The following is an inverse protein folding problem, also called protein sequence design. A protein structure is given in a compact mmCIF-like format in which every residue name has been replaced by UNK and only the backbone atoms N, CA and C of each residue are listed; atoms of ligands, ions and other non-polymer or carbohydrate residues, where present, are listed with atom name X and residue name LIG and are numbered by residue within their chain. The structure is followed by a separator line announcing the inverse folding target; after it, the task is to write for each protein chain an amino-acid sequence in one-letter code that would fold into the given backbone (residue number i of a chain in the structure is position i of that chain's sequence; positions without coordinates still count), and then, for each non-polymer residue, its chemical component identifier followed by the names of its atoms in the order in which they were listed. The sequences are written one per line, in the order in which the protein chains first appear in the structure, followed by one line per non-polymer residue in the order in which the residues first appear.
data_IF_660879661539
#
_entry.id   IF_660879661539
#
_cell.length_a   1.000
_cell.length_b   1.000
_cell.length_c   1.000
_cell.angle_alpha   90.00
_cell.angle_beta   90.00
_cell.angle_gamma   90.00
#
_symmetry.space_group_name_H-M   'P 1'
#
loop_
_entity.id
_entity.type
_entity.pdbx_description
1 polymer ?
#
# COMPACT_ATOMS: atom_id res chain seq x y z
N UNK A 1 14.89 24.97 1.75
CA UNK A 1 13.86 24.87 0.92
C UNK A 1 12.69 24.81 1.85
N UNK A 2 11.81 25.36 1.73
CA UNK A 2 10.69 25.35 2.83
C UNK A 2 9.54 24.39 2.71
N UNK A 3 9.22 23.21 2.95
CA UNK A 3 8.27 22.36 3.36
C UNK A 3 7.09 22.84 3.06
N UNK A 4 5.78 23.49 2.38
CA UNK A 4 4.82 23.19 2.51
C UNK A 4 4.09 22.02 3.36
N UNK A 5 3.29 22.07 4.48
CA UNK A 5 2.33 21.72 4.89
C UNK A 5 1.43 20.60 4.23
N UNK A 6 1.10 21.40 3.21
CA UNK A 6 0.45 20.87 2.02
C UNK A 6 0.65 19.22 1.68
N UNK A 7 2.04 19.59 1.10
CA UNK A 7 2.40 18.17 0.75
C UNK A 7 3.47 17.61 2.00
N UNK A 8 3.63 18.16 3.21
CA UNK A 8 4.28 17.45 4.40
C UNK A 8 3.77 16.44 4.98
N UNK A 9 2.20 16.69 4.92
CA UNK A 9 1.41 16.03 5.53
C UNK A 9 1.03 14.72 4.65
N UNK A 10 0.17 15.03 3.71
CA UNK A 10 0.11 13.84 2.91
C UNK A 10 1.20 12.62 2.62
N UNK A 11 2.36 13.37 2.90
CA UNK A 11 3.79 12.53 3.07
C UNK A 11 3.48 11.47 4.34
N UNK A 12 4.05 12.25 5.32
CA UNK A 12 3.77 12.19 6.06
C UNK A 12 2.62 10.87 6.74
N UNK A 13 1.36 10.91 6.01
CA UNK A 13 0.32 10.16 6.15
C UNK A 13 0.84 8.66 5.71
N UNK A 14 1.32 8.95 4.37
CA UNK A 14 1.64 7.75 3.40
C UNK A 14 3.17 6.55 4.25
N UNK A 15 3.92 7.71 4.60
CA UNK A 15 5.04 6.87 5.30
C UNK A 15 4.13 6.11 6.77
N UNK A 16 3.41 6.46 7.64
CA UNK A 16 2.48 6.30 8.48
C UNK A 16 2.09 5.06 7.83
N UNK A 17 0.74 5.19 6.71
CA UNK A 17 -0.03 3.55 6.54
C UNK A 17 0.92 2.91 5.54
N UNK A 18 2.04 2.91 5.27
CA UNK A 18 2.97 2.11 4.76
C UNK A 18 4.05 1.12 5.82
N UNK A 19 4.50 2.07 7.14
CA UNK A 19 4.76 1.22 8.54
C UNK A 19 4.04 0.54 8.93
N UNK A 20 2.53 0.73 9.40
CA UNK A 20 1.64 0.44 9.51
C UNK A 20 1.10 -0.61 8.80
N UNK A 21 1.30 -0.92 7.65
CA UNK A 21 1.72 -2.13 6.46
C UNK A 21 1.89 -3.46 6.84
N UNK A 22 3.36 -2.76 6.75
CA UNK A 22 4.69 -3.46 7.47
C UNK A 22 4.67 -4.15 8.88
N UNK A 23 4.08 -3.54 9.81
CA UNK A 23 3.62 -4.08 11.00
C UNK A 23 2.60 -5.51 11.40
N UNK A 24 1.24 -4.75 10.13
CA UNK A 24 0.17 -5.32 10.13
C UNK A 24 0.62 -7.14 9.33
N UNK A 25 0.87 -6.86 8.71
CA UNK A 25 2.11 -7.91 7.88
C UNK A 25 3.02 -8.77 8.52
N UNK A 26 4.35 -7.82 8.91
CA UNK A 26 4.85 -8.47 10.56
C UNK A 26 4.27 -9.49 11.15
N UNK A 27 3.23 -8.93 12.05
CA UNK A 27 1.82 -9.42 12.95
C UNK A 27 1.46 -10.43 12.23
N UNK A 28 0.66 -10.61 11.19
CA UNK A 28 0.20 -11.65 10.60
C UNK A 28 0.73 -12.92 10.01
N UNK A 29 2.13 -12.29 9.57
CA UNK A 29 3.53 -13.80 9.37
C UNK A 29 3.77 -14.06 10.63
N UNK A 30 4.09 -13.64 11.93
CA UNK A 30 4.27 -14.29 13.42
C UNK A 30 3.05 -14.54 13.89
N UNK A 31 1.72 -14.64 13.57
CA UNK A 31 0.88 -15.24 14.21
C UNK A 31 0.36 -16.42 13.35
N UNK A 32 0.58 -16.41 12.21
CA UNK A 32 -0.09 -17.40 11.51
C UNK A 32 1.20 -18.61 11.35
N UNK A 33 2.16 -18.31 11.42
CA UNK A 33 2.93 -19.54 11.38
C UNK A 33 2.86 -20.36 13.02
N UNK A 34 2.57 -19.44 14.02
CA UNK A 34 2.28 -20.60 15.37
C UNK A 34 1.01 -21.12 14.96
N UNK A 35 -0.07 -20.81 14.13
CA UNK A 35 -1.28 -21.61 13.99
C UNK A 35 -1.33 -22.73 12.85
N UNK A 36 -1.45 -22.39 11.56
CA UNK A 36 -1.44 -23.61 10.56
C UNK A 36 -0.52 -23.60 9.49
N UNK A 37 0.15 -24.48 9.41
CA UNK A 37 1.59 -24.52 8.44
C UNK A 37 1.69 -25.25 7.14
N UNK A 38 0.40 -25.56 6.79
CA UNK A 38 -0.14 -26.23 5.22
C UNK A 38 -0.03 -25.41 3.83
N UNK A 39 -0.59 -24.18 4.19
CA UNK A 39 -0.95 -23.00 2.75
C UNK A 39 0.28 -21.57 2.97
N UNK A 40 1.30 -21.78 4.18
CA UNK A 40 1.74 -20.33 4.71
C UNK A 40 2.80 -19.88 3.42
N UNK A 41 3.56 -20.88 3.00
CA UNK A 41 4.61 -20.85 2.07
C UNK A 41 4.52 -19.82 0.61
N UNK A 42 3.62 -19.80 0.54
CA UNK A 42 3.33 -18.93 -1.05
C UNK A 42 2.71 -17.59 -0.26
N UNK A 43 2.04 -17.50 0.89
CA UNK A 43 1.17 -16.27 1.27
C UNK A 43 2.48 -15.48 1.77
N UNK A 44 3.62 -16.28 2.25
CA UNK A 44 5.24 -15.36 3.18
C UNK A 44 5.56 -14.75 1.79
N UNK A 45 6.19 -15.35 0.60
CA UNK A 45 6.88 -15.33 -0.88
C UNK A 45 5.95 -13.73 -1.45
N UNK A 46 4.38 -13.85 -1.32
CA UNK A 46 4.00 -12.86 -2.03
C UNK A 46 4.08 -11.55 -1.30
N UNK A 47 3.69 -11.98 0.69
CA UNK A 47 3.93 -10.60 1.82
C UNK A 47 5.35 -9.88 1.19
N UNK A 48 6.36 -10.55 1.05
CA UNK A 48 7.58 -10.07 1.21
C UNK A 48 7.94 -9.59 0.37
N UNK A 49 7.37 -9.85 -1.08
CA UNK A 49 7.36 -9.12 -2.44
C UNK A 49 6.74 -8.09 -2.41
N UNK A 50 5.04 -7.97 -1.72
CA UNK A 50 4.87 -6.46 -1.78
C UNK A 50 5.33 -5.53 -0.82
N UNK A 51 5.99 -6.14 0.39
CA UNK A 51 6.63 -5.29 1.65
C UNK A 51 7.43 -4.37 0.91
N UNK A 52 8.19 -5.18 0.03
CA UNK A 52 9.43 -4.71 -0.26
C UNK A 52 8.67 -3.93 -1.61
N UNK A 53 7.91 -4.06 -2.39
CA UNK A 53 7.46 -2.94 -3.61
C UNK A 53 7.05 -1.25 -2.36
N UNK A 54 6.21 -1.56 -1.42
CA UNK A 54 5.97 -0.48 -1.11
C UNK A 54 6.90 0.20 -0.32
N UNK A 55 8.23 -0.29 -0.09
CA UNK A 55 9.59 0.27 0.73
C UNK A 55 10.48 0.95 -0.79
N UNK A 56 9.61 0.55 -1.73
CA UNK A 56 10.35 1.05 -3.13
C UNK A 56 9.39 2.34 -3.49
N UNK A 57 8.39 2.15 -3.19
CA UNK A 57 7.63 3.16 -3.32
C UNK A 57 7.60 4.47 -2.44
N UNK A 58 7.63 4.34 -1.02
CA UNK A 58 8.63 5.07 -0.31
C UNK A 58 9.71 5.93 -0.52
N UNK A 59 10.50 4.98 -1.33
CA UNK A 59 11.58 5.97 -1.66
C UNK A 59 11.51 6.26 -2.72
N UNK A 60 10.75 6.50 -4.04
CA UNK A 60 10.72 7.11 -5.11
C UNK A 60 9.30 8.07 -4.87
N UNK A 61 8.78 7.81 -3.62
CA UNK A 61 7.53 9.32 -3.56
C UNK A 61 8.67 10.54 -2.66
N UNK A 62 9.44 9.95 -1.92
CA UNK A 62 9.68 10.90 -1.21
C UNK A 62 10.77 12.45 -2.33
N UNK A 63 11.31 12.07 -3.13
CA UNK A 63 12.08 13.13 -3.94
C UNK A 63 10.57 13.78 -4.89
N UNK A 64 9.80 12.99 -5.09
CA UNK A 64 8.35 14.02 -5.92
C UNK A 64 7.88 14.53 -4.93
N UNK A 65 7.48 14.42 -3.79
CA UNK A 65 6.42 15.20 -2.99
C UNK A 65 7.35 16.24 -2.72
N UNK A 66 8.97 16.27 -2.94
CA UNK A 66 9.77 17.14 -2.41
C UNK A 66 9.74 18.63 -3.63
N UNK A 67 9.41 17.71 -4.86
CA UNK A 67 9.68 18.59 -6.13
C UNK A 67 7.65 19.09 -6.15
N UNK A 68 6.41 18.37 -5.87
CA UNK A 68 5.48 19.20 -5.76
C UNK A 68 5.34 20.08 -4.35
N UNK A 69 5.96 20.83 -3.85
CA UNK A 69 5.95 21.06 -2.98
C UNK A 69 5.13 22.62 -2.72
N UNK A 70 3.92 22.58 -2.18
CA UNK A 70 2.92 23.46 -2.12
C UNK A 70 2.01 23.22 -3.45
N UNK A 71 2.60 22.45 -4.26
CA UNK A 71 1.47 22.03 -5.33
C UNK A 71 0.70 20.72 -5.34
N UNK A 72 0.27 20.17 -4.39
CA UNK A 72 -0.15 19.14 -3.81
C UNK A 72 -1.96 19.44 -3.98
N UNK A 73 -2.55 19.05 -5.31
CA UNK A 73 -4.05 18.94 -4.74
C UNK A 73 -4.63 18.01 -4.74
N UNK A 74 -5.92 17.36 -4.47
CA UNK A 74 -6.73 16.30 -4.19
C UNK A 74 -6.70 15.08 -5.42
N UNK A 75 -6.62 15.68 -6.56
CA UNK A 75 -5.82 14.25 -7.81
C UNK A 75 -4.54 14.23 -7.60
N UNK A 76 -3.83 14.80 -6.77
CA UNK A 76 -2.35 14.17 -6.40
C UNK A 76 -2.59 13.35 -5.24
N UNK A 77 -3.23 13.73 -4.29
CA UNK A 77 -4.14 12.68 -2.88
C UNK A 77 -4.68 11.51 -3.65
N UNK A 78 -5.57 11.74 -4.56
CA UNK A 78 -6.22 10.57 -4.84
C UNK A 78 -5.08 9.14 -5.65
N UNK A 79 -4.34 9.92 -6.68
CA UNK A 79 -3.22 9.34 -7.06
C UNK A 79 -2.32 8.45 -6.12
N UNK A 80 -1.78 9.11 -4.96
CA UNK A 80 -0.45 8.73 -4.03
C UNK A 80 -1.31 7.73 -2.73
N UNK A 81 -2.38 7.91 -2.97
CA UNK A 81 -3.11 6.91 -1.74
C UNK A 81 -4.06 5.71 -2.16
N UNK A 82 -4.74 5.87 -3.24
CA UNK A 82 -5.19 4.78 -4.13
C UNK A 82 -5.17 4.27 -5.53
N UNK A 83 -4.79 5.19 -6.44
CA UNK A 83 -4.19 4.69 -7.69
C UNK A 83 -2.70 4.20 -7.61
N UNK A 84 -1.40 4.33 -7.28
CA UNK A 84 -0.27 4.34 -6.97
C UNK A 84 -0.40 2.62 -6.10
N UNK A 85 -0.80 2.66 -4.67
CA UNK A 85 -0.92 1.43 -3.76
C UNK A 85 -1.55 0.36 -4.39
N UNK A 86 -2.93 0.66 -5.13
CA UNK A 86 -3.38 -0.24 -6.55
C UNK A 86 -2.89 -1.05 -7.51
N UNK A 87 -1.99 -0.02 -8.33
CA UNK A 87 -1.16 -0.31 -8.97
C UNK A 87 0.10 -1.38 -8.76
N UNK A 88 0.56 -1.21 -7.64
CA UNK A 88 1.81 -1.70 -7.23
C UNK A 88 1.81 -2.97 -6.45
N UNK A 89 -0.06 -2.93 -6.48
CA UNK A 89 -0.21 -4.25 -5.29
C UNK A 89 -0.28 -5.27 -6.70
N UNK A 90 -0.92 -4.63 -7.73
CA UNK A 90 -1.41 -5.80 -9.10
C UNK A 90 -0.35 -5.85 -9.82
N UNK A 91 1.01 -5.07 -9.44
CA UNK A 91 2.23 -5.04 -10.71
C UNK A 91 2.63 -6.41 -9.37
N UNK A 92 3.13 -6.18 -7.93
CA UNK A 92 3.52 -7.33 -7.52
C UNK A 92 2.87 -8.95 -7.52
N UNK A 93 1.92 -9.04 -7.80
CA UNK A 93 0.92 -10.26 -8.21
C UNK A 93 0.97 -10.45 -9.33
N UNK A 94 1.71 -10.02 -10.63
CA UNK A 94 2.06 -9.93 -11.48
C UNK A 94 3.25 -10.78 -11.70
N UNK A 95 4.26 -10.30 -11.11
CA UNK A 95 5.78 -10.47 -10.70
C UNK A 95 5.65 -12.21 -10.05
N UNK A 96 4.97 -11.68 -9.39
CA UNK A 96 4.49 -13.26 -8.39
C UNK A 96 4.20 -14.61 -9.53
N UNK A 97 3.19 -14.25 -10.19
CA UNK A 97 2.78 -15.63 -10.76
C UNK A 97 3.42 -15.57 -11.84
N UNK A 98 4.34 -14.53 -12.38
CA UNK A 98 5.33 -14.92 -13.49
C UNK A 98 6.53 -16.22 -13.70
N UNK A 99 6.93 -15.31 -11.98
CA UNK A 99 8.10 -15.90 -11.75
C UNK A 99 8.21 -17.01 -10.76
N UNK A 100 6.71 -17.32 -9.77
CA UNK A 100 7.17 -17.78 -8.54
C UNK A 100 6.25 -19.30 -9.54
N UNK A 101 5.21 -19.08 -9.68
CA UNK A 101 4.13 -20.27 -10.68
C UNK A 101 4.67 -20.95 -11.31
N UNK A 102 4.53 -22.37 -11.09
CA UNK A 102 4.93 -23.49 -11.94
C UNK A 102 3.97 -23.32 -13.59
N UNK A 103 4.63 -23.44 -14.07
CA UNK A 103 4.18 -23.16 -15.83
C UNK A 103 2.95 -23.61 -16.22
N UNK A 104 2.48 -24.69 -15.51
CA UNK A 104 1.63 -25.38 -15.64
C UNK A 104 -0.24 -25.52 -14.61
N UNK A 105 0.28 -24.16 -13.62
CA UNK A 105 -1.30 -23.99 -13.18
C UNK A 105 -2.13 -23.55 -14.07
N UNK A 106 -3.41 -23.95 -14.51
CA UNK A 106 -4.54 -23.78 -15.36
C UNK A 106 -5.15 -22.96 -14.63
N UNK A 107 -4.68 -21.75 -15.12
CA UNK A 107 -5.12 -20.53 -14.41
C UNK A 107 -5.91 -19.46 -15.61
N UNK A 108 -6.85 -20.49 -16.81
CA UNK A 108 -6.41 -19.59 -17.80
C UNK A 108 -7.74 -20.30 -19.01
N UNK A 109 -8.87 -20.84 -17.54
CA UNK A 109 -10.13 -20.80 -17.73
C UNK A 109 -11.40 -20.23 -17.51
N UNK A 110 -11.15 -19.12 -17.22
CA UNK A 110 -12.09 -18.52 -16.73
C UNK A 110 -12.22 -16.88 -17.74
N UNK A 111 -13.49 -16.62 -17.83
CA UNK A 111 -13.81 -15.15 -18.00
C UNK A 111 -13.06 -14.08 -17.64
N UNK A 112 -12.84 -13.31 -18.85
CA UNK A 112 -11.33 -12.10 -18.30
C UNK A 112 -12.39 -11.45 -17.10
N UNK A 113 -13.62 -11.26 -16.96
CA UNK A 113 -14.35 -10.65 -15.52
C UNK A 113 -14.43 -11.55 -14.67
N UNK A 114 -14.24 -12.97 -14.55
CA UNK A 114 -13.94 -13.30 -13.41
C UNK A 114 -12.42 -13.31 -12.77
N UNK A 115 -11.58 -13.90 -13.87
CA UNK A 115 -9.94 -13.40 -13.60
C UNK A 115 -9.66 -12.63 -12.95
N UNK A 116 -10.58 -10.88 -13.79
CA UNK A 116 -10.26 -9.69 -12.90
C UNK A 116 -10.47 -9.73 -11.87
N UNK A 117 -12.05 -9.81 -11.22
CA UNK A 117 -12.66 -9.89 -10.06
C UNK A 117 -11.85 -10.55 -9.31
N UNK A 118 -11.61 -11.82 -9.38
CA UNK A 118 -10.63 -12.97 -8.50
C UNK A 118 -8.93 -12.03 -8.14
N UNK A 119 -8.71 -11.45 -9.14
CA UNK A 119 -7.46 -10.59 -8.89
C UNK A 119 -7.35 -9.65 -8.30
N UNK A 120 -8.47 -8.43 -8.32
CA UNK A 120 -8.38 -7.56 -7.25
C UNK A 120 -8.89 -7.95 -6.27
N UNK A 121 -9.98 -8.61 -5.46
CA UNK A 121 -10.41 -9.47 -4.46
C UNK A 121 -9.40 -9.99 -3.96
N UNK A 122 -8.35 -10.96 -4.65
CA UNK A 122 -7.35 -11.35 -3.89
C UNK A 122 -6.06 -10.91 -3.54
N UNK A 123 -5.84 -9.42 -4.09
CA UNK A 123 -4.87 -8.74 -4.19
C UNK A 123 -5.09 -7.49 -3.16
N UNK A 124 -5.98 -7.44 -3.30
CA UNK A 124 -6.61 -5.89 -2.69
C UNK A 124 -6.31 -5.87 -1.12
N UNK A 125 -7.93 -7.32 -1.43
CA UNK A 125 -8.48 -7.58 0.19
C UNK A 125 -7.74 -8.68 1.10
N UNK A 126 -7.15 -9.76 0.19
CA UNK A 126 -6.55 -11.01 1.01
C UNK A 126 -5.00 -10.60 1.63
N UNK A 127 -4.36 -9.79 0.74
CA UNK A 127 -3.08 -9.45 1.02
C UNK A 127 -2.81 -7.87 1.71
N UNK A 128 -4.07 -7.72 2.06
CA UNK A 128 -4.93 -5.98 2.81
C UNK A 128 -4.07 -4.41 2.27
N UNK A 129 -3.84 -4.81 0.90
CA UNK A 129 -3.17 -3.80 -0.06
C UNK A 129 -3.95 -2.22 0.44
N UNK A 130 -5.46 -2.34 0.43
CA UNK A 130 -6.50 -1.47 0.98
C UNK A 130 -6.02 -0.71 2.22
N UNK A 131 -5.34 -1.05 3.17
CA UNK A 131 -4.92 -0.58 4.59
C UNK A 131 -4.38 0.43 4.65
N UNK A 132 -2.91 0.80 3.55
CA UNK A 132 -2.90 1.97 2.96
C UNK A 132 -3.43 3.17 3.06
N UNK A 133 -4.86 3.00 1.65
CA UNK A 133 -4.91 4.03 1.49
C UNK A 133 -5.98 4.62 2.58
N UNK A 134 -6.29 3.60 3.64
CA UNK A 134 -7.59 3.72 4.62
C UNK A 134 -6.78 4.67 5.55
N UNK A 135 -5.31 4.05 6.03
CA UNK A 135 -4.85 4.11 7.23
C UNK A 135 -3.74 5.84 6.65
N UNK A 136 -3.56 5.86 5.66
CA UNK A 136 -3.24 7.05 4.87
C UNK A 136 -3.90 8.33 5.24
N UNK A 137 -5.69 8.04 4.66
CA UNK A 137 -6.71 9.10 4.76
C UNK A 137 -6.70 9.66 6.38
N UNK A 138 -6.58 8.29 6.88
CA UNK A 138 -7.05 8.47 8.73
C UNK A 138 -5.93 9.57 9.40
N UNK A 139 -5.13 9.43 8.96
CA UNK A 139 -3.58 9.89 9.72
C UNK A 139 -3.50 11.47 8.78
N UNK A 140 -3.82 11.37 7.78
CA UNK A 140 -4.45 13.05 7.21
C UNK A 140 -4.86 13.58 7.67
N UNK A 141 -6.12 13.39 8.22
CA UNK A 141 -7.46 13.78 8.56
C UNK A 141 -7.10 14.42 10.86
N UNK A 142 -6.25 13.77 11.10
CA UNK A 142 -5.93 13.29 12.64
C UNK A 142 -4.62 14.51 12.32
N UNK A 143 -3.42 14.33 11.65
CA UNK A 143 -2.63 15.25 11.93
C UNK A 143 -2.90 17.14 11.44
N UNK A 144 -4.07 16.64 10.40
CA UNK A 144 -5.15 18.00 10.23
C UNK A 144 -5.51 18.68 11.29
N UNK A 145 -5.99 17.95 11.93
CA UNK A 145 -7.20 18.44 13.22
C UNK A 145 -6.16 18.42 14.40
N UNK A 146 -5.37 17.84 14.58
CA UNK A 146 -3.67 18.34 15.58
C UNK A 146 -3.26 19.62 15.15
N UNK A 147 -2.93 19.71 14.21
CA UNK A 147 -2.47 21.49 13.83
C UNK A 147 -3.58 22.33 13.61
N UNK A 148 -4.44 22.07 13.51
CA UNK A 148 -6.14 23.14 13.72
C UNK A 148 -5.83 23.39 15.02
N UNK A 149 -5.53 22.29 16.05
CA UNK A 149 -5.94 22.50 17.21
C UNK A 149 -4.93 23.25 18.03
N UNK A 150 -3.79 22.77 17.80
CA UNK A 150 -2.26 23.48 18.34
C UNK A 150 -2.18 24.85 18.04
N UNK A 151 -2.63 25.50 16.15
CA UNK A 151 -2.35 26.78 15.94
C UNK A 151 -3.75 27.34 16.24
N UNK A 152 -4.61 26.95 16.86
CA UNK A 152 -6.00 27.56 17.10
C UNK A 152 -6.07 28.86 18.31
N UNK A 153 -4.82 29.01 18.83
CA UNK A 153 -4.54 29.31 20.46
C UNK A 153 -2.90 30.54 19.82
N UNK A 154 -2.44 30.54 18.70
CA UNK A 154 -1.74 31.74 18.23
C UNK A 154 -2.33 32.19 16.61
#
# INVERSE_FOLDING_TARGET
MRINKNSLIPYISIFISVLFYYAEMAHQLFFNIFSHATNAIALFGHINIISHYYLVYLIVITPVFVFLNGKMNSLYKCLFYFIFPYFLSLFAWYTHIYFDLPKNSNLGSGTLLGEFGYITVTIYIIYGSFLIPLIACLCEIFIRLLYRYLYRFY
#
